data_IF_445649963181
#
_entry.id   IF_445649963181
#
_cell.length_a   1.000
_cell.length_b   1.000
_cell.length_c   1.000
_cell.angle_alpha   90.00
_cell.angle_beta   90.00
_cell.angle_gamma   90.00
#
_symmetry.space_group_name_H-M   'P 1'
#
loop_
_entity.id
_entity.type
_entity.pdbx_description
1 polymer ?
#
# COMPACT_ATOMS: atom_id res chain seq x y z
N UNK A 1 11.32 -4.03 -0.07
CA UNK A 1 10.05 -4.45 0.14
C UNK A 1 9.68 -4.83 -1.45
N UNK A 2 8.87 -6.00 -1.33
CA UNK A 2 8.14 -6.79 -2.45
C UNK A 2 7.12 -5.76 -3.03
N UNK A 3 6.95 -5.67 -4.08
CA UNK A 3 5.97 -5.01 -5.27
C UNK A 3 5.08 -5.93 -5.78
N UNK A 4 3.72 -6.22 -5.29
CA UNK A 4 3.10 -7.25 -5.80
C UNK A 4 2.74 -7.41 -7.32
N UNK A 5 3.07 -8.43 -7.89
CA UNK A 5 3.10 -8.39 -9.50
C UNK A 5 1.98 -7.82 -9.99
N UNK A 6 2.03 -7.79 -11.41
CA UNK A 6 0.89 -6.54 -11.84
C UNK A 6 0.47 -4.74 -11.35
N UNK A 7 0.80 -5.16 -10.07
CA UNK A 7 0.62 -3.99 -9.76
C UNK A 7 0.97 -2.89 -10.87
N UNK A 8 0.46 -1.56 -10.78
CA UNK A 8 0.49 -0.37 -11.38
C UNK A 8 1.66 0.72 -10.22
N UNK A 9 2.46 1.17 -10.65
CA UNK A 9 2.49 2.73 -10.14
C UNK A 9 2.03 3.74 -10.30
N UNK A 10 1.36 4.28 -9.11
CA UNK A 10 0.26 5.20 -9.04
C UNK A 10 1.31 6.82 -9.40
N UNK A 11 2.05 6.91 -7.56
CA UNK A 11 2.56 8.21 -7.48
C UNK A 11 3.18 7.98 -6.10
N UNK A 12 4.53 8.46 -5.86
CA UNK A 12 5.08 8.56 -4.56
C UNK A 12 4.79 9.70 -4.01
N UNK A 13 5.27 10.33 -3.06
CA UNK A 13 5.20 10.95 -1.59
C UNK A 13 6.08 11.53 -0.37
N UNK A 14 6.63 12.50 -0.62
CA UNK A 14 7.95 12.99 0.45
C UNK A 14 6.99 13.00 1.95
N UNK A 15 7.36 12.28 2.36
CA UNK A 15 6.84 11.96 4.30
C UNK A 15 7.48 12.36 5.12
N UNK A 16 8.23 13.50 4.48
CA UNK A 16 9.35 14.10 5.10
C UNK A 16 10.31 13.72 5.77
N UNK A 17 11.66 13.88 6.57
CA UNK A 17 12.12 13.05 7.11
C UNK A 17 13.39 12.16 6.14
N UNK A 18 13.49 12.79 4.83
CA UNK A 18 13.88 11.97 4.12
C UNK A 18 13.34 10.10 3.70
N UNK A 19 12.16 10.34 4.52
CA UNK A 19 11.36 9.16 4.06
C UNK A 19 10.63 9.07 2.70
N UNK A 20 10.27 8.55 1.75
CA UNK A 20 9.60 8.34 1.20
C UNK A 20 8.18 6.90 1.13
N UNK A 21 6.76 7.45 0.42
CA UNK A 21 6.17 6.35 0.43
C UNK A 21 5.75 6.07 -1.16
N UNK A 22 5.09 5.07 -1.50
CA UNK A 22 4.85 4.42 -3.16
C UNK A 22 3.48 3.98 -3.26
N UNK A 23 2.91 4.36 -3.76
CA UNK A 23 1.40 3.81 -4.01
C UNK A 23 1.05 2.84 -5.75
N UNK A 24 0.51 2.25 -5.16
CA UNK A 24 -0.01 1.23 -6.27
C UNK A 24 -1.12 0.58 -5.98
N UNK A 25 -1.64 0.16 -7.83
CA UNK A 25 -3.05 0.19 -8.15
C UNK A 25 -2.89 -1.17 -8.17
N UNK A 26 -3.70 -2.20 -7.77
CA UNK A 26 -4.01 -3.69 -8.09
C UNK A 26 -5.29 -3.93 -8.43
N UNK A 27 -5.58 -5.06 -9.31
CA UNK A 27 -6.88 -5.29 -9.81
C UNK A 27 -7.06 -6.93 -8.82
N UNK A 28 -6.22 -7.32 -8.02
CA UNK A 28 -6.24 -8.04 -7.24
C UNK A 28 -7.49 -7.88 -5.97
N UNK A 29 -8.14 -8.61 -5.33
CA UNK A 29 -8.85 -8.70 -4.24
C UNK A 29 -8.31 -7.64 -3.21
N UNK A 30 -8.43 -7.45 -2.38
CA UNK A 30 -8.05 -7.19 -0.87
C UNK A 30 -7.20 -8.75 -0.32
N UNK A 31 -8.34 -9.41 0.42
CA UNK A 31 -7.84 -10.47 0.43
C UNK A 31 -6.21 -12.10 -0.21
N UNK A 32 -6.46 -11.24 -1.57
CA UNK A 32 -5.41 -11.26 -1.86
C UNK A 32 -4.08 -11.38 -1.73
N UNK A 33 -4.13 -9.75 -1.72
CA UNK A 33 -2.98 -8.82 -1.38
C UNK A 33 -2.70 -8.56 -0.02
N UNK A 34 -3.25 -9.40 0.44
CA UNK A 34 -2.76 -9.07 2.33
C UNK A 34 -2.69 -10.68 2.37
N UNK A 35 -3.10 -11.89 2.00
CA UNK A 35 -2.32 -13.30 1.63
C UNK A 35 -0.89 -13.53 1.05
N UNK A 36 -0.79 -12.43 -0.25
CA UNK A 36 0.38 -12.48 -0.64
C UNK A 36 1.48 -11.84 0.17
N UNK A 37 1.04 -10.55 1.10
CA UNK A 37 2.22 -10.00 1.87
C UNK A 37 2.61 -10.60 3.08
N UNK A 38 1.72 -11.50 3.74
CA UNK A 38 1.43 -12.51 4.63
C UNK A 38 2.94 -12.95 4.09
N UNK A 39 2.76 -13.93 3.18
CA UNK A 39 4.07 -15.17 2.49
C UNK A 39 5.26 -14.32 2.91
N UNK A 40 4.87 -12.95 1.75
CA UNK A 40 6.11 -12.55 0.76
C UNK A 40 7.13 -11.51 2.49
N UNK A 41 6.63 -10.79 3.14
CA UNK A 41 6.81 -10.54 3.99
C UNK A 41 7.56 -11.37 5.35
N UNK A 42 6.46 -12.05 5.10
CA UNK A 42 6.55 -13.58 7.04
C UNK A 42 6.45 -13.02 7.95
N UNK A 43 5.31 -12.01 7.71
CA UNK A 43 4.52 -11.47 8.64
C UNK A 43 3.11 -11.28 8.69
N UNK A 44 2.34 -11.52 9.78
CA UNK A 44 0.71 -11.51 9.84
C UNK A 44 0.29 -10.32 9.71
N UNK A 45 0.72 -9.11 10.30
CA UNK A 45 0.57 -7.82 9.88
C UNK A 45 -1.34 -7.54 11.08
N UNK A 46 -1.57 -6.70 10.54
CA UNK A 46 -2.71 -6.51 11.18
C UNK A 46 -3.48 -5.90 11.10
N UNK A 47 -4.96 -6.11 10.93
CA UNK A 47 -6.71 -5.66 10.46
C UNK A 47 -6.07 -4.16 11.25
N UNK A 48 -6.20 -3.04 10.79
CA UNK A 48 -6.46 -1.65 11.04
C UNK A 48 -7.97 -1.19 11.72
N UNK A 49 -8.78 -1.39 10.09
CA UNK A 49 -10.23 -0.86 9.94
C UNK A 49 -10.83 -2.43 9.57
N UNK A 50 -11.99 -2.75 9.49
CA UNK A 50 -12.59 -3.83 9.12
C UNK A 50 -13.51 -2.85 8.20
N UNK A 51 -13.79 -1.71 8.04
CA UNK A 51 -14.74 -0.96 7.38
C UNK A 51 -14.57 0.06 6.82
N UNK A 52 -13.54 0.83 5.49
CA UNK A 52 -13.47 0.09 4.32
C UNK A 52 -11.89 -1.13 5.25
N UNK A 53 -11.86 -2.03 4.66
CA UNK A 53 -10.33 -2.67 4.95
C UNK A 53 -9.36 -2.36 4.43
N UNK A 54 -8.85 -2.47 6.05
CA UNK A 54 -6.98 -1.62 6.03
C UNK A 54 -6.32 -2.47 6.71
N UNK A 55 -5.41 -3.18 6.12
CA UNK A 55 -4.37 -3.98 6.49
C UNK A 55 -3.31 -3.42 6.11
N UNK A 56 -2.35 -3.33 7.54
CA UNK A 56 -0.60 -3.11 7.63
C UNK A 56 0.41 -4.07 7.84
N UNK A 57 1.25 -3.82 7.31
CA UNK A 57 2.69 -4.93 7.78
C UNK A 57 3.64 -4.06 8.09
N UNK A 58 4.32 -4.37 9.26
CA UNK A 58 5.31 -3.35 9.91
C UNK A 58 6.51 -4.18 9.99
N UNK A 59 7.76 -3.54 9.00
CA UNK A 59 8.83 -4.90 8.52
C UNK A 59 9.97 -3.88 8.87
N UNK A 60 10.26 -3.48 9.73
CA UNK A 60 11.58 -2.96 10.29
C UNK A 60 11.30 -2.02 11.41
N UNK A 61 12.38 -1.64 12.41
CA UNK A 61 12.33 -1.00 13.40
C UNK A 61 11.90 0.49 13.04
N UNK A 62 10.46 1.04 13.51
CA UNK A 62 10.85 2.28 13.78
C UNK A 62 11.23 3.38 14.35
N UNK A 63 11.73 4.84 13.81
CA UNK A 63 12.40 5.23 14.42
C UNK A 63 11.85 6.53 14.73
N UNK A 64 10.81 7.12 15.66
CA UNK A 64 9.72 7.89 15.64
C UNK A 64 10.54 9.64 15.66
N UNK A 65 11.82 9.97 16.34
CA UNK A 65 12.42 11.02 16.01
C UNK A 65 13.26 11.26 14.12
N UNK A 66 13.39 10.04 13.44
CA UNK A 66 13.96 10.55 12.24
C UNK A 66 12.84 9.74 10.77
N UNK A 67 11.74 8.92 11.12
CA UNK A 67 10.81 9.03 10.40
C UNK A 67 9.49 9.06 10.63
N UNK A 68 8.89 9.48 9.28
CA UNK A 68 7.31 9.47 9.52
C UNK A 68 5.90 8.53 9.58
N UNK A 69 6.53 7.23 9.16
CA UNK A 69 5.72 6.15 9.21
C UNK A 69 7.13 5.03 9.52
N UNK A 70 6.45 3.76 10.09
CA UNK A 70 7.29 2.85 10.23
C UNK A 70 7.27 2.13 8.62
N UNK A 71 8.10 1.35 8.57
CA UNK A 71 8.37 1.10 7.15
C UNK A 71 7.99 -0.27 6.98
N UNK A 72 7.21 -0.70 5.80
CA UNK A 72 6.11 -1.05 5.93
C UNK A 72 5.10 -0.99 4.79
N UNK A 73 4.30 -2.04 4.72
CA UNK A 73 3.35 -2.17 3.12
C UNK A 73 2.02 -1.90 4.14
N UNK A 74 1.42 -1.06 3.59
CA UNK A 74 -0.51 -1.03 3.91
C UNK A 74 -1.32 -1.53 2.63
N UNK A 75 -2.30 -2.04 2.79
CA UNK A 75 -3.44 -2.63 1.65
C UNK A 75 -4.60 -2.41 2.13
N UNK A 76 -5.78 -1.16 1.19
CA UNK A 76 -6.95 -0.60 1.38
C UNK A 76 -7.44 -1.10 0.15
N UNK A 77 -8.64 -1.69 0.86
CA UNK A 77 -9.86 -1.90 -0.09
C UNK A 77 -10.52 -0.29 -0.97
N UNK A 78 -10.99 -0.26 -1.93
CA UNK A 78 -11.37 1.05 -2.66
C UNK A 78 -12.50 0.66 -2.97
N UNK A 79 -12.95 -1.07 -2.94
CA UNK A 79 -14.77 -1.55 -3.17
C UNK A 79 -15.49 -1.47 -1.99
N UNK A 80 -14.79 -0.93 -0.91
CA UNK A 80 -15.76 -0.64 0.02
C UNK A 80 -17.59 -0.04 0.02
N UNK A 81 -18.45 -0.15 0.33
CA UNK A 81 -19.85 0.70 0.18
C UNK A 81 -19.70 0.78 -1.49
N UNK A 82 -19.61 0.03 -1.97
CA UNK A 82 -20.15 -0.34 -3.50
C UNK A 82 -19.31 0.64 -4.87
N UNK A 83 -17.94 0.90 -3.97
CA UNK A 83 -17.53 1.52 -4.93
C UNK A 83 -16.78 0.64 -5.70
N UNK A 84 -16.21 1.76 -7.23
CA UNK A 84 -15.73 0.36 -8.28
C UNK A 84 -14.29 0.55 -8.26
N UNK A 85 -13.57 1.26 -6.74
CA UNK A 85 -12.61 0.82 -6.99
C UNK A 85 -11.32 2.40 -6.63
N UNK A 86 -10.79 2.75 -6.58
CA UNK A 86 -9.39 3.83 -6.67
C UNK A 86 -9.66 4.26 -8.00
N UNK A 87 -10.15 5.77 -8.13
CA UNK A 87 -9.96 6.44 -9.81
C UNK A 87 -8.79 6.87 -9.69
N UNK A 88 -8.21 6.49 -11.06
CA UNK A 88 -7.00 7.17 -11.48
C UNK A 88 -7.95 7.77 -13.25
N UNK A 89 -7.53 9.45 -12.65
CA UNK A 89 -7.43 10.20 -13.74
C UNK A 89 -6.42 10.51 -15.23
N UNK A 90 -6.60 9.83 -16.21
CA UNK A 90 -6.14 10.12 -17.32
C UNK A 90 -6.54 11.05 -17.86
N UNK A 91 -5.83 12.18 -18.34
CA UNK A 91 -6.54 13.36 -18.98
C UNK A 91 -6.20 12.74 -20.35
N UNK A 92 -7.22 13.40 -21.55
CA UNK A 92 -7.88 12.61 -23.04
C UNK A 92 -8.38 11.04 -22.78
N UNK A 93 -8.56 10.05 -21.89
CA UNK A 93 -8.63 8.90 -21.55
C UNK A 93 -9.83 8.60 -20.68
N UNK A 94 -10.30 7.58 -20.64
CA UNK A 94 -10.80 6.52 -19.92
C UNK A 94 -10.14 6.19 -18.60
N UNK A 95 -10.72 6.76 -17.17
CA UNK A 95 -10.12 6.85 -16.30
C UNK A 95 -9.85 5.09 -15.97
N UNK A 96 -8.18 4.78 -15.24
CA UNK A 96 -8.40 3.29 -14.51
C UNK A 96 -9.37 3.39 -13.19
N UNK A 97 -9.42 2.00 -13.00
CA UNK A 97 -9.95 1.86 -11.55
C UNK A 97 -8.95 0.85 -10.92
N UNK A 98 -9.15 0.74 -9.86
CA UNK A 98 -8.37 -0.27 -8.87
C UNK A 98 -9.20 -0.97 -7.79
N UNK A 99 -9.34 -2.06 -7.48
CA UNK A 99 -10.34 -2.23 -6.37
C UNK A 99 -9.52 -2.15 -5.32
N UNK A 100 -8.30 -2.46 -5.31
CA UNK A 100 -7.06 -2.32 -3.88
C UNK A 100 -6.05 -1.29 -4.09
N UNK A 101 -5.69 -0.63 -3.13
CA UNK A 101 -4.25 0.27 -3.37
C UNK A 101 -3.10 -0.20 -2.23
N UNK A 102 -1.98 -0.44 -2.70
CA UNK A 102 -0.81 -1.00 -2.32
C UNK A 102 -0.06 0.88 -1.69
N UNK A 103 0.20 0.64 -0.21
CA UNK A 103 1.09 1.74 -0.07
C UNK A 103 2.33 1.20 0.54
N UNK A 104 3.61 1.32 0.11
CA UNK A 104 4.94 1.06 0.78
C UNK A 104 5.73 2.08 1.01
N UNK A 105 5.99 2.69 2.04
CA UNK A 105 7.44 2.80 3.41
C UNK A 105 8.54 2.04 2.85
N UNK A 106 9.31 2.35 1.97
CA UNK A 106 10.77 0.97 2.11
C UNK A 106 10.98 1.31 3.38
N UNK A 107 12.38 0.04 3.72
CA UNK A 107 13.22 0.22 4.61
C UNK A 107 14.28 0.99 4.00
N UNK A 108 14.02 1.92 4.99
CA UNK A 108 15.56 3.03 4.71
C UNK A 108 16.69 2.38 5.87
N UNK A 109 17.27 1.42 5.22
CA UNK A 109 18.59 1.24 5.86
C UNK A 109 19.84 2.41 5.43
N UNK A 110 20.61 2.80 6.32
CA UNK A 110 21.59 3.77 6.05
C UNK A 110 22.50 2.67 5.23
N UNK A 111 23.07 3.54 4.41
CA UNK A 111 23.49 2.24 3.21
C UNK A 111 24.78 2.30 3.61
#
# INVERSE_FOLDING_TARGET
MPVFPGARFLRSFDAGRGQRYYLFGATASFAELVAYYRTALKERGDVMYEEPPIHIFEVGRFRDETMAFPPGVVVKDYTWGGAAGYLVPTPGASPDRYPTVIQIVPVTGAR
#
